data_IF_128983674020
#
_entry.id   IF_128983674020
#
_cell.length_a   1.000
_cell.length_b   1.000
_cell.length_c   1.000
_cell.angle_alpha   90.00
_cell.angle_beta   90.00
_cell.angle_gamma   90.00
#
_symmetry.space_group_name_H-M   'P 1'
#
loop_
_entity.id
_entity.type
_entity.pdbx_description
1 polymer ?
#
# COMPACT_ATOMS: atom_id res chain seq x y z
N UNK A 1 16.45 37.79 20.77
CA UNK A 1 15.49 37.75 19.33
C UNK A 1 15.73 36.40 18.72
N UNK A 2 16.98 36.02 18.37
CA UNK A 2 17.22 34.54 17.80
C UNK A 2 16.59 33.26 18.39
N UNK A 3 17.08 33.26 19.48
CA UNK A 3 16.57 32.02 20.19
C UNK A 3 14.84 31.98 19.74
N UNK A 4 13.98 33.05 20.93
CA UNK A 4 12.59 32.96 20.60
C UNK A 4 12.32 32.50 18.96
N UNK A 5 12.47 33.01 18.18
CA UNK A 5 12.74 32.83 16.46
C UNK A 5 13.01 31.64 16.43
N UNK A 6 13.67 31.08 16.54
CA UNK A 6 14.23 29.45 16.67
C UNK A 6 13.24 28.19 16.67
N UNK A 7 13.08 28.60 18.72
CA UNK A 7 11.93 28.10 19.05
C UNK A 7 10.97 27.86 18.87
N UNK A 8 10.15 29.46 18.02
CA UNK A 8 8.72 29.95 17.61
C UNK A 8 8.32 28.77 15.95
N UNK A 9 9.95 28.85 15.38
CA UNK A 9 9.93 28.20 13.99
C UNK A 9 9.87 26.34 14.31
N UNK A 10 10.38 25.90 15.79
CA UNK A 10 10.45 24.36 15.99
C UNK A 10 8.87 24.03 16.19
N UNK A 11 8.52 24.85 17.13
CA UNK A 11 6.94 24.76 17.49
C UNK A 11 6.26 24.61 16.21
N UNK A 12 6.26 25.70 15.22
CA UNK A 12 5.47 25.83 14.35
C UNK A 12 5.37 24.84 13.17
N UNK A 13 6.60 24.53 12.87
CA UNK A 13 7.16 22.87 12.41
C UNK A 13 6.18 21.98 13.07
N UNK A 14 6.23 21.22 14.33
CA UNK A 14 6.03 20.09 15.21
C UNK A 14 4.34 19.93 14.87
N UNK A 15 3.59 21.41 14.64
CA UNK A 15 2.33 21.64 14.23
C UNK A 15 1.87 21.19 13.18
N UNK A 16 2.41 21.27 11.96
CA UNK A 16 1.81 20.33 10.96
C UNK A 16 2.19 18.86 10.90
N UNK A 17 2.77 18.46 11.87
CA UNK A 17 3.17 16.81 10.96
C UNK A 17 1.66 16.23 11.78
N UNK A 18 0.72 15.76 10.68
CA UNK A 18 -0.09 14.84 10.37
C UNK A 18 0.47 13.80 10.17
N UNK A 19 -0.06 12.50 10.85
CA UNK A 19 0.50 11.75 10.84
C UNK A 19 -0.67 10.58 10.63
N UNK A 20 -0.39 9.23 9.62
CA UNK A 20 -2.25 8.65 9.08
C UNK A 20 -2.38 7.73 9.83
N UNK A 21 -3.42 7.52 10.71
CA UNK A 21 -3.49 6.97 11.91
C UNK A 21 -3.94 5.66 10.82
N UNK A 22 -2.90 4.52 10.99
CA UNK A 22 -3.45 3.48 9.91
C UNK A 22 -3.52 1.89 11.53
N UNK A 23 -3.67 2.32 12.64
CA UNK A 23 -4.23 1.06 13.59
C UNK A 23 -4.98 0.44 13.25
N UNK A 24 -6.00 0.80 12.03
CA UNK A 24 -7.01 0.36 12.18
C UNK A 24 -7.13 -1.06 11.08
N UNK A 25 -6.17 -1.12 10.37
CA UNK A 25 -5.12 -1.98 9.94
C UNK A 25 -4.53 -3.35 10.29
N UNK A 26 -4.85 -4.40 10.15
CA UNK A 26 -4.56 -5.55 10.95
C UNK A 26 -3.27 -6.32 9.60
N UNK A 27 -1.89 -6.29 10.45
CA UNK A 27 -0.89 -7.08 9.52
C UNK A 27 -1.34 -8.17 9.79
N UNK A 28 -1.17 -8.78 8.70
CA UNK A 28 -1.18 -10.77 8.08
C UNK A 28 -0.58 -10.75 7.11
N UNK A 29 0.03 -11.85 7.27
CA UNK A 29 1.08 -12.42 5.30
C UNK A 29 0.25 -14.03 5.66
N UNK A 30 0.38 -13.96 4.21
CA UNK A 30 -0.46 -15.54 3.33
C UNK A 30 1.03 -16.39 3.02
N UNK A 31 1.38 -17.23 3.12
CA UNK A 31 2.35 -18.52 2.99
C UNK A 31 1.13 -19.43 1.49
N UNK A 32 2.02 -19.07 0.86
CA UNK A 32 2.26 -20.28 0.11
C UNK A 32 3.73 -20.85 -0.83
N UNK A 33 3.69 -22.20 -0.50
CA UNK A 33 4.90 -23.00 -0.58
C UNK A 33 6.19 -22.20 0.31
N UNK A 34 7.24 -21.55 -0.30
CA UNK A 34 8.37 -20.75 0.26
C UNK A 34 8.31 -19.51 -0.06
N UNK A 35 6.89 -18.97 -0.43
CA UNK A 35 6.71 -17.66 -0.46
C UNK A 35 6.09 -17.11 0.36
N UNK A 36 6.26 -15.33 1.23
CA UNK A 36 5.61 -15.14 2.10
C UNK A 36 5.22 -13.71 1.11
N UNK A 37 3.68 -13.32 1.24
CA UNK A 37 3.40 -12.25 1.05
C UNK A 37 2.68 -11.50 2.07
N UNK A 38 3.33 -9.99 2.71
CA UNK A 38 2.63 -9.16 3.65
C UNK A 38 1.23 -8.63 3.41
N UNK A 39 0.30 -8.42 4.07
CA UNK A 39 -0.82 -7.91 3.83
C UNK A 39 -1.42 -6.81 4.94
N UNK A 40 -1.95 -6.15 4.67
CA UNK A 40 -3.11 -5.43 6.14
C UNK A 40 -4.43 -5.68 5.15
N UNK A 41 -5.33 -5.58 6.69
CA UNK A 41 -6.43 -5.81 6.16
C UNK A 41 -7.43 -4.73 7.42
N UNK A 42 -8.22 -4.44 6.28
CA UNK A 42 -9.18 -3.50 7.30
C UNK A 42 -10.36 -4.59 7.25
N UNK A 43 -11.02 -4.27 7.85
CA UNK A 43 -12.53 -4.90 7.97
C UNK A 43 -13.53 -3.96 8.30
N UNK A 44 -14.97 -3.73 8.62
CA UNK A 44 -15.66 -3.01 8.25
C UNK A 44 -16.06 -2.73 9.89
N UNK A 45 -16.59 -1.51 10.22
CA UNK A 45 -17.26 -1.40 11.79
C UNK A 45 -18.07 -2.63 11.72
N UNK A 46 -18.06 -3.04 12.96
CA UNK A 46 -18.38 -4.29 13.68
C UNK A 46 -18.86 -5.44 12.59
N UNK A 47 -17.46 -5.78 12.63
CA UNK A 47 -17.48 -7.16 11.25
C UNK A 47 -18.21 -8.40 12.00
N UNK A 48 -19.19 -9.07 11.02
CA UNK A 48 -19.56 -10.52 11.03
C UNK A 48 -19.23 -11.29 10.33
N UNK A 49 -18.68 -12.12 11.05
CA UNK A 49 -18.01 -13.26 9.82
C UNK A 49 -19.32 -14.05 9.38
N UNK A 50 -20.84 -13.93 9.66
CA UNK A 50 -21.82 -14.63 8.99
C UNK A 50 -22.34 -13.85 7.89
N UNK A 51 -21.74 -12.40 7.88
CA UNK A 51 -22.13 -11.70 6.95
C UNK A 51 -21.22 -11.82 5.85
N UNK A 52 -22.05 -11.30 4.41
CA UNK A 52 -20.49 -11.26 3.26
C UNK A 52 -20.80 -9.77 2.97
N UNK A 53 -19.44 -9.61 2.73
CA UNK A 53 -19.20 -7.62 2.03
C UNK A 53 -18.27 -8.17 1.23
N UNK A 54 -18.08 -6.96 0.46
CA UNK A 54 -17.58 -6.46 -0.96
C UNK A 54 -16.07 -7.14 -0.24
N UNK A 55 -14.97 -7.21 -1.58
CA UNK A 55 -13.83 -7.04 -1.34
C UNK A 55 -13.06 -6.40 -2.11
N UNK A 56 -12.53 -5.07 -1.49
CA UNK A 56 -11.79 -4.47 -2.20
C UNK A 56 -10.10 -4.90 -2.29
N UNK A 57 -9.44 -5.10 -3.59
CA UNK A 57 -8.11 -5.38 -3.32
C UNK A 57 -7.23 -3.90 -3.72
N UNK A 58 -6.55 -3.21 -3.03
CA UNK A 58 -5.98 -2.21 -3.54
C UNK A 58 -4.39 -2.55 -3.85
N UNK A 59 -3.79 -2.70 -4.97
CA UNK A 59 -2.84 -3.04 -5.21
C UNK A 59 -2.17 -1.82 -5.76
N UNK A 60 -0.77 -1.54 -4.73
CA UNK A 60 -0.09 -0.07 -4.29
C UNK A 60 1.03 0.39 -5.45
N UNK A 61 1.73 1.25 -5.70
CA UNK A 61 3.06 1.35 -6.96
C UNK A 61 4.23 1.30 -6.58
N UNK A 62 5.34 1.37 -7.61
CA UNK A 62 6.42 0.62 -6.98
C UNK A 62 7.30 1.86 -6.02
N UNK A 63 6.90 2.85 -5.74
CA UNK A 63 7.51 3.66 -4.42
C UNK A 63 6.81 2.70 -3.05
N UNK A 64 6.02 1.92 -2.40
CA UNK A 64 5.48 1.55 -1.75
C UNK A 64 5.99 -0.24 -1.73
N UNK A 65 6.81 -0.39 -2.74
CA UNK A 65 7.22 -1.39 -2.66
C UNK A 65 8.20 -1.91 -0.80
N UNK A 66 7.88 -3.23 -0.94
CA UNK A 66 9.28 -3.33 0.33
C UNK A 66 8.82 -4.80 1.35
N UNK A 67 8.99 -4.90 2.60
CA UNK A 67 8.84 -6.49 3.54
C UNK A 67 8.64 -5.97 4.84
N UNK A 68 8.21 -4.87 5.08
CA UNK A 68 7.88 -4.05 6.42
C UNK A 68 6.55 -4.23 6.82
N UNK A 69 5.80 -4.73 6.27
CA UNK A 69 4.23 -4.78 5.95
C UNK A 69 3.46 -3.28 6.43
N UNK A 70 4.04 -2.39 5.96
CA UNK A 70 3.80 -0.88 6.18
C UNK A 70 3.81 0.08 5.15
N UNK A 71 4.60 0.23 4.20
CA UNK A 71 4.56 1.58 3.06
C UNK A 71 3.69 1.17 1.77
N UNK A 72 2.90 0.09 1.76
CA UNK A 72 1.79 -0.21 0.85
C UNK A 72 0.26 0.35 1.51
N UNK A 73 0.64 1.57 2.73
CA UNK A 73 -0.15 2.11 3.52
C UNK A 73 -0.45 3.86 2.91
N UNK A 74 1.23 4.02 2.73
CA UNK A 74 1.57 5.36 2.76
C UNK A 74 0.36 6.09 1.69
N UNK A 75 -0.10 5.73 0.08
CA UNK A 75 -0.92 6.27 -0.62
C UNK A 75 -2.29 4.94 -0.52
N UNK A 76 -3.39 6.19 -0.23
CA UNK A 76 -4.65 5.45 -0.17
C UNK A 76 -5.33 4.69 0.93
N UNK A 77 -4.54 4.72 2.21
CA UNK A 77 -4.43 4.08 3.24
C UNK A 77 -5.65 4.62 4.25
N UNK A 78 -5.01 6.16 3.99
CA UNK A 78 -6.07 7.07 5.32
C UNK A 78 -7.98 7.27 4.54
N UNK A 79 -7.73 7.27 2.75
CA UNK A 79 -9.21 6.97 2.30
C UNK A 79 -9.88 5.78 2.30
N UNK A 80 -9.28 4.76 3.35
CA UNK A 80 -10.30 3.51 3.10
C UNK A 80 -10.43 3.77 5.27
N UNK A 81 -9.93 4.23 6.06
CA UNK A 81 -9.88 4.87 7.31
C UNK A 81 -11.13 5.80 7.46
N UNK A 82 -11.30 6.64 6.30
CA UNK A 82 -12.55 7.57 6.94
C UNK A 82 -14.01 7.24 7.02
N UNK A 83 -14.28 7.69 8.34
CA UNK A 83 -15.49 6.99 8.90
C UNK A 83 -16.70 7.14 7.97
N UNK A 84 -16.93 8.32 7.30
CA UNK A 84 -18.38 8.55 6.62
C UNK A 84 -18.20 7.59 5.65
N UNK A 85 -16.91 6.98 4.95
CA UNK A 85 -17.11 5.54 3.65
C UNK A 85 -17.13 4.44 4.86
N UNK A 86 -16.32 4.31 5.57
CA UNK A 86 -16.39 3.02 6.42
C UNK A 86 -17.92 2.56 7.08
N UNK A 87 -18.61 3.39 7.09
CA UNK A 87 -20.07 3.97 7.25
C UNK A 87 -21.44 3.45 6.78
N UNK A 88 -20.99 4.08 5.22
CA UNK A 88 -21.85 3.93 4.45
C UNK A 88 -21.81 2.81 3.36
N UNK A 89 -20.32 2.61 3.27
CA UNK A 89 -19.81 1.10 2.31
C UNK A 89 -18.98 0.31 3.14
N UNK A 90 -19.44 -0.53 3.87
CA UNK A 90 -18.72 -1.46 4.84
C UNK A 90 -18.00 -2.27 3.63
N UNK A 91 -16.78 -2.40 3.28
CA UNK A 91 -15.95 -3.77 2.81
C UNK A 91 -14.93 -4.36 3.79
N UNK A 92 -14.37 -5.40 3.18
CA UNK A 92 -13.38 -5.66 3.42
C UNK A 92 -12.29 -5.22 2.20
N UNK A 93 -11.41 -4.70 3.10
CA UNK A 93 -10.02 -4.31 2.19
C UNK A 93 -8.33 -4.86 2.41
N UNK A 94 -8.02 -5.16 1.58
CA UNK A 94 -7.13 -5.83 1.75
C UNK A 94 -6.04 -4.38 0.62
N UNK A 95 -4.65 -4.70 1.43
CA UNK A 95 -3.58 -3.93 0.73
C UNK A 95 -2.71 -4.89 1.42
N UNK A 96 -1.84 -5.72 0.12
CA UNK A 96 -0.38 -6.42 -0.14
C UNK A 96 0.84 -5.90 -0.40
N UNK A 97 1.78 -5.89 0.10
CA UNK A 97 2.92 -5.50 -0.05
C UNK A 97 4.02 -6.06 -1.22
N UNK A 98 3.83 -5.59 -2.15
CA UNK A 98 4.66 -6.08 -3.12
C UNK A 98 5.95 -5.83 -2.52
N UNK A 99 7.02 -6.95 -3.08
CA UNK A 99 8.19 -6.91 -2.89
C UNK A 99 9.55 -6.05 -3.22
N UNK A 100 10.46 -5.65 -3.05
CA UNK A 100 11.33 -4.80 -3.52
C UNK A 100 11.94 -5.86 -5.03
N UNK A 101 12.16 -6.87 -5.08
CA UNK A 101 12.40 -7.63 -5.74
C UNK A 101 11.36 -8.48 -6.71
N UNK A 102 10.29 -7.45 -7.16
CA UNK A 102 8.80 -7.77 -7.70
C UNK A 102 8.26 -6.83 -8.03
N UNK A 103 7.03 -7.05 -9.17
CA UNK A 103 6.13 -6.12 -9.56
C UNK A 103 4.60 -7.07 -9.50
N UNK A 104 3.89 -6.41 -9.55
CA UNK A 104 2.39 -7.06 -9.79
C UNK A 104 2.31 -7.77 -11.10
N UNK A 105 2.57 -6.96 -12.00
CA UNK A 105 2.78 -7.65 -12.97
C UNK A 105 3.85 -8.05 -13.82
N UNK A 106 4.02 -9.02 -14.84
CA UNK A 106 5.49 -9.21 -15.40
C UNK A 106 5.78 -8.29 -16.49
N UNK A 107 7.15 -7.61 -16.08
CA UNK A 107 7.66 -6.68 -16.54
C UNK A 107 8.93 -7.00 -17.16
N UNK A 108 9.31 -6.29 -17.84
CA UNK A 108 11.02 -6.78 -18.78
C UNK A 108 11.06 -5.41 -18.95
N UNK A 109 12.67 -4.54 -19.27
CA UNK A 109 13.15 -3.81 -19.39
C UNK A 109 13.46 -3.79 -21.39
N UNK A 110 13.12 -2.43 -21.74
CA UNK A 110 13.61 -2.34 -22.72
C UNK A 110 14.37 -0.92 -23.27
N UNK A 111 16.04 -1.13 -22.64
CA UNK A 111 16.00 0.01 -22.15
C UNK A 111 16.79 0.54 -23.52
N UNK A 112 16.60 0.08 -24.58
CA UNK A 112 16.60 1.18 -25.88
C UNK A 112 15.46 1.62 -26.16
N UNK A 113 14.17 1.37 -25.61
CA UNK A 113 12.86 1.91 -26.06
C UNK A 113 13.18 3.39 -25.54
N UNK A 114 12.39 3.97 -26.27
CA UNK A 114 12.27 5.76 -26.26
C UNK A 114 10.70 5.59 -26.58
N UNK A 115 9.34 5.13 -25.98
CA UNK A 115 8.42 5.32 -25.92
C UNK A 115 7.67 5.44 -24.52
N UNK A 116 6.15 5.85 -24.44
CA UNK A 116 5.23 6.39 -23.30
C UNK A 116 5.66 5.22 -22.33
N UNK A 117 5.95 4.06 -22.71
CA UNK A 117 6.08 3.12 -21.80
C UNK A 117 7.18 3.18 -20.94
N UNK A 118 7.76 4.43 -20.97
CA UNK A 118 9.44 4.69 -20.43
C UNK A 118 10.23 3.10 -20.00
N UNK A 119 10.28 2.19 -21.24
CA UNK A 119 11.02 1.70 -21.06
C UNK A 119 10.40 0.18 -20.70
N UNK A 120 9.40 0.04 -20.70
CA UNK A 120 8.45 -1.08 -19.93
C UNK A 120 8.49 -2.18 -20.53
N UNK A 121 7.92 -3.37 -20.72
CA UNK A 121 7.61 -4.48 -21.76
C UNK A 121 6.50 -5.11 -20.87
N UNK A 122 5.30 -5.67 -21.02
CA UNK A 122 4.66 -5.96 -20.44
C UNK A 122 4.81 -7.76 -21.28
N UNK A 123 5.41 -8.92 -20.99
CA UNK A 123 5.16 -9.62 -22.01
C UNK A 123 4.04 -10.25 -21.34
N UNK A 124 3.10 -10.79 -22.37
CA UNK A 124 2.27 -11.57 -22.55
C UNK A 124 2.22 -13.25 -22.48
N UNK A 125 3.03 -13.97 -23.14
CA UNK A 125 3.09 -15.05 -23.13
C UNK A 125 4.03 -15.81 -22.41
N UNK A 126 3.99 -15.13 -21.12
CA UNK A 126 4.93 -15.62 -19.87
C UNK A 126 4.36 -16.24 -18.70
N UNK A 127 4.25 -17.23 -18.09
CA UNK A 127 3.61 -18.16 -17.08
C UNK A 127 3.57 -17.24 -16.28
N UNK A 128 2.33 -17.30 -15.14
CA UNK A 128 2.15 -16.91 -13.76
C UNK A 128 3.25 -17.08 -13.49
N UNK A 129 4.09 -15.59 -12.91
CA UNK A 129 5.20 -15.87 -11.91
C UNK A 129 6.16 -14.21 -11.55
N UNK A 130 7.42 -14.72 -10.50
CA UNK A 130 7.65 -13.67 -10.51
C UNK A 130 8.62 -12.84 -11.64
N UNK A 131 8.58 -11.57 -11.61
CA UNK A 131 9.31 -10.67 -12.26
C UNK A 131 10.63 -10.53 -12.27
N UNK A 132 11.33 -10.42 -11.20
CA UNK A 132 12.71 -10.07 -11.54
C UNK A 132 13.09 -11.46 -10.20
N UNK A 133 13.35 -12.51 -11.08
CA UNK A 133 13.81 -13.97 -10.20
C UNK A 133 12.78 -14.98 -9.97
#
# INVERSE_FOLDING_TARGET
MQKALLILLITFQAALLHAQDTSLFHPKQFMRDSAVLQYRILYPENYNPAKKYPLILFLHGAGERGNNNRAQLKHGGAFFTDKQYRKKYPAIVIMPQCPFTDFWARISFNLKGDDSLGRLIFPTNLPIGRTLG
#
